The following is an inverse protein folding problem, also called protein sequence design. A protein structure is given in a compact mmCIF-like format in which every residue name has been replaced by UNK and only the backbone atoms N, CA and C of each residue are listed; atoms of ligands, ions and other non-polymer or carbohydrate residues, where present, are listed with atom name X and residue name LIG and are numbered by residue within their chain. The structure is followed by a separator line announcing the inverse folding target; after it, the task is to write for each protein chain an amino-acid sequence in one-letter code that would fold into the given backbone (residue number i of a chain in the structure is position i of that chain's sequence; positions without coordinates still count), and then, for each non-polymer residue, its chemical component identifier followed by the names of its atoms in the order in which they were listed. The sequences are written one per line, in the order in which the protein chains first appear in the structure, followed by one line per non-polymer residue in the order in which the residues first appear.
data_IF_331512082946
#
_entry.id   IF_331512082946
#
_cell.length_a   1.000
_cell.length_b   1.000
_cell.length_c   1.000
_cell.angle_alpha   90.00
_cell.angle_beta   90.00
_cell.angle_gamma   90.00
#
_symmetry.space_group_name_H-M   'P 1'
#
loop_
_entity.id
_entity.type
_entity.pdbx_description
1 polymer ?
#
# COMPACT_ATOMS: atom_id res chain seq x y z
N UNK A 1 -47.45 2.41 48.05
CA UNK A 1 -46.95 2.91 47.41
C UNK A 1 -45.99 2.49 47.88
N UNK A 2 -44.62 2.25 46.82
CA UNK A 2 -43.98 2.78 46.32
C UNK A 2 -43.10 2.05 45.04
N UNK A 3 -43.78 1.22 43.86
CA UNK A 3 -42.84 0.57 42.84
C UNK A 3 -43.56 1.82 41.61
N UNK A 4 -44.19 2.85 42.12
CA UNK A 4 -44.11 3.67 40.84
C UNK A 4 -42.98 4.25 40.77
N UNK A 5 -42.05 4.31 40.82
CA UNK A 5 -40.76 5.40 41.23
C UNK A 5 -39.88 4.67 40.07
N UNK A 6 -39.70 3.59 39.67
CA UNK A 6 -38.74 3.34 38.97
C UNK A 6 -39.36 3.69 37.34
N UNK A 7 -40.53 4.21 36.90
CA UNK A 7 -41.23 4.46 35.88
C UNK A 7 -40.92 5.50 34.88
N UNK A 8 -40.46 4.97 33.88
CA UNK A 8 -40.78 6.93 33.15
C UNK A 8 -41.32 7.86 33.42
N UNK A 9 -41.82 9.33 33.75
CA UNK A 9 -42.71 10.19 33.90
C UNK A 9 -43.51 9.93 32.39
N UNK A 10 -42.75 9.39 31.38
CA UNK A 10 -44.24 8.95 30.21
C UNK A 10 -44.84 8.09 31.14
N UNK A 11 -44.67 6.84 31.36
CA UNK A 11 -45.52 5.98 31.95
C UNK A 11 -46.51 6.21 32.64
N UNK A 12 -46.31 7.04 34.05
CA UNK A 12 -47.19 7.62 35.25
C UNK A 12 -48.40 8.55 34.22
N UNK A 13 -48.47 8.52 33.13
CA UNK A 13 -49.40 9.37 32.62
C UNK A 13 -50.76 8.38 31.82
N UNK A 14 -50.44 7.22 32.14
CA UNK A 14 -51.59 6.02 31.41
C UNK A 14 -52.66 6.06 33.36
N UNK A 15 -53.76 6.88 32.66
CA UNK A 15 -54.94 6.63 33.40
C UNK A 15 -55.46 5.85 33.50
N UNK A 16 -55.93 5.10 35.32
CA UNK A 16 -57.06 4.25 35.12
C UNK A 16 -58.59 4.14 34.94
N UNK A 17 -58.26 5.65 34.48
CA UNK A 17 -60.16 5.99 34.21
C UNK A 17 -60.23 6.67 32.69
N UNK A 18 -61.61 6.27 32.42
CA UNK A 18 -61.89 6.70 31.56
C UNK A 18 -61.89 8.71 31.02
N UNK A 19 -61.48 9.19 29.59
CA UNK A 19 -60.92 10.85 29.71
C UNK A 19 -62.80 10.80 29.40
N UNK A 20 -63.95 10.69 28.84
CA UNK A 20 -65.20 10.93 28.24
C UNK A 20 -66.24 10.84 29.39
N UNK A 21 -65.80 9.89 30.62
CA UNK A 21 -66.53 9.20 31.57
C UNK A 21 -66.33 9.49 32.72
N UNK A 22 -64.84 9.82 32.95
CA UNK A 22 -64.24 10.00 34.15
C UNK A 22 -64.81 8.51 35.14
N UNK A 23 -65.21 7.08 34.76
CA UNK A 23 -65.02 6.25 34.95
C UNK A 23 -63.96 5.10 34.96
N UNK A 24 -63.99 4.60 36.04
CA UNK A 24 -62.68 3.53 36.31
C UNK A 24 -63.22 2.37 34.70
N UNK A 25 -61.72 2.26 34.28
CA UNK A 25 -62.13 0.89 33.14
C UNK A 25 -62.26 -0.18 33.68
N UNK A 26 -63.10 -0.98 33.78
CA UNK A 26 -63.56 -1.98 33.90
C UNK A 26 -63.77 -3.51 32.63
N UNK A 27 -63.52 -3.19 31.51
CA UNK A 27 -63.93 -3.92 30.19
C UNK A 27 -62.73 -3.81 29.18
N UNK A 28 -62.70 -4.85 28.67
CA UNK A 28 -61.44 -4.90 27.80
C UNK A 28 -62.29 -5.65 26.38
N UNK A 29 -62.13 -4.83 25.06
CA UNK A 29 -62.85 -5.40 24.29
C UNK A 29 -61.84 -5.62 23.20
N UNK A 30 -61.25 -7.10 22.79
CA UNK A 30 -60.47 -7.38 22.10
C UNK A 30 -60.26 -7.02 20.66
N UNK A 31 -61.59 -7.22 20.41
CA UNK A 31 -61.78 -7.24 18.29
C UNK A 31 -61.30 -5.35 18.59
N UNK A 32 -61.05 -4.18 19.19
CA UNK A 32 -61.22 -3.18 18.98
C UNK A 32 -59.55 -2.83 19.33
N UNK A 33 -59.12 -3.63 20.44
CA UNK A 33 -57.64 -3.25 21.26
C UNK A 33 -58.13 -1.61 22.39
N UNK A 34 -59.33 -2.14 22.61
CA UNK A 34 -60.03 -0.66 23.47
C UNK A 34 -60.08 -1.32 24.91
N UNK A 35 -59.85 -0.02 26.04
CA UNK A 35 -60.20 -0.35 27.22
C UNK A 35 -61.77 0.56 27.16
N UNK A 36 -62.79 0.08 28.31
CA UNK A 36 -63.96 0.52 28.35
C UNK A 36 -64.41 0.48 29.74
N UNK A 37 -65.03 1.88 29.86
CA UNK A 37 -66.18 2.07 30.75
C UNK A 37 -67.40 1.58 30.63
N UNK A 38 -68.57 1.56 31.77
CA UNK A 38 -69.76 1.12 31.57
C UNK A 38 -70.20 1.74 30.56
N UNK A 39 -70.07 3.13 30.70
CA UNK A 39 -71.23 4.14 29.39
C UNK A 39 -70.46 3.49 28.16
N UNK A 40 -69.52 3.52 28.10
CA UNK A 40 -68.63 3.27 26.92
C UNK A 40 -69.14 2.32 26.05
N UNK A 41 -69.04 0.93 26.94
CA UNK A 41 -69.63 -0.49 26.92
C UNK A 41 -71.15 -0.19 25.81
N UNK A 42 -71.54 0.63 26.49
CA UNK A 42 -73.26 0.85 26.28
C UNK A 42 -73.26 1.38 24.85
N UNK A 43 -72.31 2.53 24.30
CA UNK A 43 -72.40 2.68 23.09
C UNK A 43 -71.27 2.06 22.02
N UNK A 44 -70.70 0.57 22.41
CA UNK A 44 -69.80 0.48 21.79
C UNK A 44 -70.34 -0.68 20.70
N UNK A 45 -70.50 -0.47 19.07
CA UNK A 45 -70.17 -1.45 18.13
C UNK A 45 -69.94 -2.54 18.23
N UNK A 46 -70.29 -3.67 18.57
CA UNK A 46 -68.79 -4.87 18.82
C UNK A 46 -69.11 -5.95 20.09
N UNK A 47 -70.64 -6.65 20.19
CA UNK A 47 -70.23 -7.33 21.56
C UNK A 47 -69.15 -8.72 21.71
N UNK A 48 -68.92 -8.91 20.40
CA UNK A 48 -68.11 -9.95 20.22
C UNK A 48 -66.41 -9.90 21.27
N UNK A 49 -65.95 -10.82 21.87
CA UNK A 49 -64.80 -10.66 22.28
C UNK A 49 -64.73 -9.42 23.86
N UNK A 50 -65.74 -8.84 24.07
CA UNK A 50 -65.42 -8.13 25.52
C UNK A 50 -65.07 -9.04 26.75
N UNK A 51 -64.34 -8.66 27.11
CA UNK A 51 -63.77 -9.62 28.69
C UNK A 51 -63.58 -8.79 30.18
N UNK A 52 -63.57 -8.82 30.94
CA UNK A 52 -62.98 -8.38 32.04
C UNK A 52 -61.43 -8.27 32.06
N UNK A 53 -61.54 -6.80 32.50
CA UNK A 53 -59.91 -5.83 32.18
C UNK A 53 -59.26 -6.73 33.50
N UNK A 54 -59.93 -7.52 34.28
CA UNK A 54 -59.25 -8.05 35.39
C UNK A 54 -58.71 -9.40 35.39
N UNK A 55 -59.39 -10.08 34.26
CA UNK A 55 -59.00 -11.04 33.77
C UNK A 55 -57.37 -10.79 33.14
N UNK A 56 -57.42 -10.17 32.37
CA UNK A 56 -56.69 -9.39 31.24
C UNK A 56 -55.37 -9.47 31.89
N UNK A 57 -55.26 -8.19 32.78
CA UNK A 57 -54.28 -7.68 33.72
C UNK A 57 -53.64 -8.64 34.62
N UNK A 58 -54.55 -9.47 35.11
CA UNK A 58 -53.78 -10.97 36.18
C UNK A 58 -53.24 -11.99 34.95
N UNK A 59 -53.14 -12.09 33.59
CA UNK A 59 -52.02 -12.89 32.77
C UNK A 59 -51.34 -12.05 31.77
N UNK A 60 -51.31 -10.50 32.05
CA UNK A 60 -50.40 -9.67 30.89
C UNK A 60 -49.38 -9.70 31.12
N UNK A 61 -48.73 -10.16 32.54
CA UNK A 61 -46.97 -10.19 32.69
C UNK A 61 -46.49 -11.78 32.20
N UNK A 62 -48.00 -12.61 31.93
CA UNK A 62 -47.24 -14.19 31.56
C UNK A 62 -47.38 -14.41 29.98
N UNK A 63 -47.97 -13.15 29.13
CA UNK A 63 -48.39 -13.25 28.12
C UNK A 63 -47.29 -13.00 26.89
N UNK A 64 -47.74 -14.30 26.07
CA UNK A 64 -47.05 -13.55 24.47
C UNK A 64 -45.97 -12.49 24.25
N UNK A 65 -47.07 -11.09 24.41
CA UNK A 65 -46.75 -9.92 23.96
C UNK A 65 -46.28 -9.72 24.78
N UNK A 66 -46.26 -9.42 26.22
CA UNK A 66 -45.40 -9.36 27.00
C UNK A 66 -43.99 -9.41 27.09
N UNK A 67 -43.53 -10.47 27.02
CA UNK A 67 -42.15 -11.46 26.50
C UNK A 67 -41.81 -11.11 25.03
N UNK A 68 -42.28 -10.97 23.94
CA UNK A 68 -42.21 -10.48 22.79
C UNK A 68 -41.44 -9.14 22.91
N UNK A 69 -42.32 -8.31 23.44
CA UNK A 69 -41.93 -7.10 23.83
C UNK A 69 -40.49 -6.82 24.23
N UNK A 70 -40.20 -7.73 25.48
CA UNK A 70 -39.60 -7.59 26.58
C UNK A 70 -38.07 -8.01 25.67
N UNK A 71 -38.02 -8.96 24.99
CA UNK A 71 -37.38 -9.64 24.17
C UNK A 71 -37.04 -8.46 23.04
N UNK A 72 -37.64 -8.06 22.04
CA UNK A 72 -37.84 -7.16 21.07
C UNK A 72 -36.75 -5.77 21.90
N UNK A 73 -36.79 -5.17 22.88
CA UNK A 73 -36.19 -4.25 23.45
C UNK A 73 -34.74 -4.66 24.30
N UNK A 74 -34.41 -5.70 24.46
CA UNK A 74 -33.43 -6.73 24.76
C UNK A 74 -32.48 -6.65 23.65
N UNK A 75 -33.28 -7.31 21.95
CA UNK A 75 -32.48 -7.57 21.01
C UNK A 75 -31.86 -6.05 20.94
N UNK A 76 -32.64 -4.75 20.75
CA UNK A 76 -32.59 -3.68 20.01
C UNK A 76 -31.57 -3.42 20.59
N UNK A 77 -31.72 -3.01 22.21
CA UNK A 77 -30.25 -3.07 23.11
C UNK A 77 -28.88 -3.48 22.46
N UNK A 78 -28.96 -4.81 22.39
CA UNK A 78 -27.71 -5.52 21.86
C UNK A 78 -27.24 -4.84 20.96
N UNK A 79 -27.98 -4.56 20.06
CA UNK A 79 -27.92 -4.22 18.48
C UNK A 79 -26.92 -2.86 18.42
N UNK A 80 -27.68 -2.51 19.07
CA UNK A 80 -27.25 -0.75 19.35
C UNK A 80 -26.03 -0.56 20.18
N UNK A 81 -25.44 -1.63 21.14
CA UNK A 81 -24.32 -1.82 21.94
C UNK A 81 -23.13 -2.20 20.73
N UNK A 82 -23.72 -3.49 19.49
CA UNK A 82 -22.85 -3.61 19.03
C UNK A 82 -22.18 -2.10 17.49
N UNK A 83 -23.50 -2.21 17.25
CA UNK A 83 -23.26 -0.59 16.57
C UNK A 83 -22.05 0.32 17.34
N UNK A 84 -22.54 0.63 18.30
CA UNK A 84 -21.67 1.61 19.30
C UNK A 84 -19.78 1.09 19.41
N UNK A 85 -19.85 -0.59 19.30
CA UNK A 85 -18.29 -0.84 19.26
C UNK A 85 -17.68 -0.91 17.84
N UNK A 86 -18.52 -1.19 16.88
CA UNK A 86 -17.98 -0.73 15.53
C UNK A 86 -17.66 0.63 15.49
N UNK A 87 -18.50 1.70 16.02
CA UNK A 87 -17.96 2.94 15.71
C UNK A 87 -16.68 3.21 16.69
N UNK A 88 -16.78 2.49 17.90
CA UNK A 88 -15.10 3.03 18.30
C UNK A 88 -13.93 2.12 17.99
N UNK A 89 -14.29 1.30 17.23
CA UNK A 89 -13.02 0.61 16.68
C UNK A 89 -13.01 0.85 15.48
N UNK A 90 -13.64 1.96 14.92
CA UNK A 90 -13.18 2.78 13.33
C UNK A 90 -12.47 3.77 14.03
N UNK A 91 -12.80 4.66 15.19
CA UNK A 91 -12.56 5.68 15.64
C UNK A 91 -10.92 5.65 16.01
N UNK A 92 -10.43 4.12 16.21
CA UNK A 92 -9.48 3.95 16.73
C UNK A 92 -8.46 3.64 15.57
N UNK A 93 -8.86 3.06 14.70
CA UNK A 93 -8.51 2.77 13.51
C UNK A 93 -7.70 3.88 12.50
N UNK A 94 -8.81 5.01 12.96
CA UNK A 94 -8.74 6.33 12.26
C UNK A 94 -7.67 6.86 12.52
N UNK A 95 -7.21 6.80 13.90
CA UNK A 95 -6.40 7.67 14.92
C UNK A 95 -5.12 6.65 14.88
N UNK A 96 -5.21 5.49 14.65
CA UNK A 96 -3.66 4.82 14.69
C UNK A 96 -2.95 4.97 13.01
N UNK A 97 -4.13 5.06 12.19
CA UNK A 97 -3.76 5.10 10.59
C UNK A 97 -3.41 6.72 9.97
N UNK A 98 -3.79 7.46 11.01
CA UNK A 98 -3.46 8.73 10.93
C UNK A 98 -1.69 9.52 11.49
N UNK A 99 -1.73 8.24 12.77
CA UNK A 99 -0.28 8.36 12.85
C UNK A 99 0.26 7.87 12.02
N UNK A 100 0.45 6.89 11.37
CA UNK A 100 1.00 6.10 10.46
C UNK A 100 1.16 6.99 9.01
N UNK A 101 0.24 7.65 8.74
CA UNK A 101 0.19 8.64 7.85
C UNK A 101 1.45 10.01 7.43
N UNK A 102 1.29 10.11 9.04
CA UNK A 102 2.15 11.37 9.58
C UNK A 102 3.46 10.74 9.74
N UNK A 103 3.78 9.84 9.32
CA UNK A 103 4.98 9.20 10.09
C UNK A 103 5.77 8.72 8.85
N UNK A 104 4.54 8.50 7.63
CA UNK A 104 5.33 8.31 6.21
C UNK A 104 5.76 9.67 5.67
N UNK A 105 5.21 10.84 5.67
CA UNK A 105 5.01 11.82 4.90
C UNK A 105 6.52 11.95 5.36
N UNK A 106 7.01 12.47 6.93
CA UNK A 106 8.29 12.41 7.83
C UNK A 106 9.32 11.43 7.27
N UNK A 107 9.15 10.45 7.02
CA UNK A 107 9.97 9.59 6.65
C UNK A 107 10.68 9.66 5.15
N UNK A 108 9.25 10.24 4.14
CA UNK A 108 9.70 10.47 3.00
C UNK A 108 10.26 11.49 2.62
N UNK A 109 10.23 12.64 3.39
CA UNK A 109 10.62 14.20 3.20
C UNK A 109 12.01 13.65 3.70
N UNK A 110 12.50 12.89 4.68
CA UNK A 110 13.80 12.70 5.46
C UNK A 110 14.77 12.09 4.38
N UNK A 111 14.04 11.16 3.24
CA UNK A 111 14.57 9.89 2.58
C UNK A 111 14.80 11.26 0.57
N UNK A 112 13.59 12.28 0.48
CA UNK A 112 14.17 13.21 -0.55
C UNK A 112 15.25 14.08 0.14
N UNK A 113 15.66 14.34 1.44
CA UNK A 113 16.76 15.35 1.70
C UNK A 113 17.84 14.40 2.00
N UNK A 114 17.99 13.15 1.92
CA UNK A 114 19.15 12.51 1.97
C UNK A 114 19.46 12.64 0.83
N UNK A 115 18.89 11.83 0.21
CA UNK A 115 19.06 11.97 -1.50
C UNK A 115 19.48 13.45 -2.19
N UNK A 116 18.86 14.31 -1.68
CA UNK A 116 19.81 15.53 -2.50
C UNK A 116 20.88 15.97 -2.11
N UNK A 117 20.97 15.94 -0.28
CA UNK A 117 22.08 16.11 0.36
C UNK A 117 23.65 14.97 -0.54
N UNK A 118 23.06 13.53 -1.09
CA UNK A 118 24.21 12.73 -1.22
C UNK A 118 24.19 13.22 -3.10
N UNK A 119 23.34 14.01 -3.49
CA UNK A 119 23.79 14.65 -5.30
C UNK A 119 24.36 15.39 -5.14
N UNK A 120 24.39 16.76 -4.24
CA UNK A 120 25.21 17.74 -4.07
C UNK A 120 26.45 17.17 -3.62
N UNK A 121 26.92 16.48 -2.48
CA UNK A 121 27.93 16.18 -2.60
C UNK A 121 28.70 15.15 -3.57
N UNK A 122 28.17 14.54 -4.43
CA UNK A 122 28.71 13.75 -5.65
C UNK A 122 28.96 14.87 -6.77
N UNK A 123 28.27 15.80 -6.79
CA UNK A 123 28.35 16.89 -7.46
C UNK A 123 29.72 17.88 -7.32
N UNK A 124 29.84 18.28 -6.40
CA UNK A 124 30.79 18.68 -4.97
C UNK A 124 32.47 18.29 -5.53
N UNK A 125 32.01 17.15 -5.49
CA UNK A 125 32.98 16.35 -5.43
C UNK A 125 33.77 16.27 -7.14
N UNK A 126 32.72 16.14 -7.45
CA UNK A 126 33.05 15.99 -9.25
C UNK A 126 33.94 17.32 -9.97
N UNK A 127 32.96 18.27 -9.42
CA UNK A 127 33.42 19.96 -9.72
C UNK A 127 35.13 19.69 -8.90
N UNK A 128 35.60 19.26 -8.06
CA UNK A 128 36.86 19.21 -7.60
C UNK A 128 37.37 18.34 -8.79
N UNK A 129 37.37 17.36 -9.18
CA UNK A 129 37.86 16.60 -9.51
C UNK A 129 38.14 16.54 -11.10
N UNK A 130 37.08 17.01 -11.69
CA UNK A 130 37.09 17.73 -13.07
C UNK A 130 37.86 19.05 -13.14
N UNK A 131 38.48 20.04 -12.21
CA UNK A 131 38.66 20.97 -11.83
C UNK A 131 40.11 20.58 -11.77
N UNK A 132 40.46 19.60 -11.01
CA UNK A 132 42.25 19.12 -10.98
C UNK A 132 43.22 18.64 -12.19
N UNK A 133 42.56 18.05 -12.54
CA UNK A 133 43.42 18.27 -14.07
C UNK A 133 43.84 18.93 -15.03
N UNK A 134 43.09 19.71 -15.78
CA UNK A 134 43.48 21.22 -16.27
C UNK A 134 44.04 22.09 -15.39
N UNK A 135 43.87 22.40 -14.06
CA UNK A 135 44.79 23.54 -12.75
C UNK A 135 46.19 22.39 -13.19
N UNK A 136 45.74 21.19 -12.86
CA UNK A 136 47.80 20.64 -12.32
C UNK A 136 48.18 21.12 -13.77
N UNK A 137 47.57 20.90 -15.21
CA UNK A 137 48.59 21.26 -16.07
C UNK A 137 48.98 22.42 -16.70
N UNK A 138 47.88 23.62 -16.18
CA UNK A 138 48.26 25.08 -16.04
C UNK A 138 49.69 25.19 -15.30
N UNK A 139 49.63 24.53 -13.81
CA UNK A 139 50.33 25.35 -13.24
C UNK A 139 51.69 24.69 -13.62
N UNK A 140 51.68 23.27 -14.36
CA UNK A 140 53.24 22.68 -15.11
C UNK A 140 53.38 23.45 -15.87
N UNK A 141 52.49 24.12 -16.78
CA UNK A 141 52.74 25.05 -18.04
C UNK A 141 53.29 26.27 -17.65
N UNK A 142 52.63 26.80 -16.30
CA UNK A 142 53.03 28.27 -15.53
C UNK A 142 54.63 28.27 -15.24
N UNK A 143 54.93 27.21 -14.67
CA UNK A 143 56.65 26.88 -14.20
C UNK A 143 57.34 26.50 -15.21
N UNK A 144 57.41 25.85 -16.40
CA UNK A 144 57.95 26.22 -17.91
C UNK A 144 58.31 27.26 -18.14
N UNK A 145 56.93 28.02 -18.30
CA UNK A 145 57.37 29.66 -18.54
C UNK A 145 58.02 29.83 -18.08
N UNK A 146 57.97 30.01 -16.84
CA UNK A 146 58.56 31.08 -15.35
C UNK A 146 60.47 30.93 -15.23
N UNK A 147 60.79 29.44 -15.45
CA UNK A 147 61.91 28.99 -15.61
C UNK A 147 62.62 29.67 -17.03
N UNK A 148 61.57 29.44 -18.43
CA UNK A 148 62.11 29.76 -19.29
C UNK A 148 62.53 32.03 -19.50
N UNK A 149 61.51 32.09 -18.66
CA UNK A 149 61.72 33.80 -18.47
C UNK A 149 62.68 34.35 -17.78
N UNK A 150 63.24 33.12 -16.42
CA UNK A 150 64.37 33.54 -15.92
C UNK A 150 65.73 32.89 -16.88
N UNK A 151 65.63 31.83 -17.51
CA UNK A 151 66.87 31.86 -18.54
C UNK A 151 66.83 32.58 -19.19
N UNK A 152 65.99 33.18 -20.06
CA UNK A 152 66.00 34.59 -21.18
C UNK A 152 66.54 35.59 -20.15
N UNK A 153 66.22 36.47 -19.06
CA UNK A 153 66.45 37.36 -18.64
C UNK A 153 67.94 37.11 -17.64
N UNK A 154 68.45 36.08 -17.12
CA UNK A 154 69.94 36.37 -16.87
C UNK A 154 70.33 36.50 -18.26
N UNK A 155 70.34 35.79 -19.84
CA UNK A 155 70.89 36.15 -20.91
C UNK A 155 70.53 37.53 -21.13
N UNK A 156 69.80 38.21 -21.15
CA UNK A 156 69.90 39.69 -21.74
C UNK A 156 70.48 40.46 -20.23
N UNK A 157 70.79 39.96 -19.00
CA UNK A 157 71.70 40.67 -18.03
C UNK A 157 73.25 40.49 -18.44
N UNK A 158 73.44 39.16 -19.24
CA UNK A 158 74.89 39.17 -19.77
C UNK A 158 75.07 38.94 -21.10
N UNK A 159 73.96 40.19 -21.59
CA UNK A 159 74.34 40.81 -23.01
C UNK A 159 74.54 42.23 -22.32
N UNK A 160 73.93 42.84 -21.48
CA UNK A 160 74.27 43.91 -21.13
C UNK A 160 75.69 44.11 -20.61
N UNK A 161 76.05 43.03 -19.63
CA UNK A 161 77.41 43.27 -19.20
C UNK A 161 78.56 42.78 -20.45
N UNK A 162 78.30 42.09 -21.36
CA UNK A 162 79.55 41.97 -22.38
C UNK A 162 79.46 43.27 -23.20
N UNK A 163 78.37 44.01 -23.13
CA UNK A 163 78.33 45.06 -23.87
C UNK A 163 79.10 46.24 -23.06
N UNK A 164 79.55 46.35 -22.29
CA UNK A 164 79.77 47.57 -21.24
C UNK A 164 81.51 46.67 -21.03
N UNK A 165 81.67 45.63 -20.93
CA UNK A 165 82.74 44.83 -19.78
C UNK A 165 83.94 44.26 -20.57
N UNK A 166 83.42 43.65 -21.82
CA UNK A 166 83.76 42.73 -22.53
C UNK A 166 85.00 42.94 -23.75
N UNK A 167 86.01 41.99 -24.08
CA UNK A 167 86.72 42.62 -24.67
C UNK A 167 85.83 41.90 -26.49
N UNK A 168 86.03 42.59 -27.68
CA UNK A 168 85.43 42.10 -28.60
C UNK A 168 85.48 40.75 -29.44
N UNK A 169 86.41 40.13 -28.93
CA UNK A 169 87.00 38.65 -28.54
C UNK A 169 85.91 37.45 -27.76
N UNK A 170 86.26 38.16 -26.59
CA UNK A 170 84.92 37.49 -25.69
C UNK A 170 83.36 37.54 -25.99
N UNK A 171 83.14 38.88 -26.67
CA UNK A 171 82.03 39.30 -26.93
C UNK A 171 81.56 38.31 -28.57
N UNK A 172 82.44 38.19 -29.42
CA UNK A 172 82.44 37.41 -30.34
C UNK A 172 81.73 35.88 -30.26
N UNK A 173 82.90 35.26 -29.16
CA UNK A 173 82.86 33.57 -28.87
C UNK A 173 81.34 33.96 -28.01
N UNK A 174 80.80 34.72 -26.79
CA UNK A 174 79.72 34.88 -26.09
C UNK A 174 77.94 34.81 -27.21
N UNK A 175 78.36 35.87 -28.12
CA UNK A 175 76.78 35.84 -28.96
C UNK A 175 76.48 34.68 -29.92
N UNK A 176 77.56 33.62 -30.39
CA UNK A 176 77.44 32.19 -31.01
C UNK A 176 77.08 31.37 -29.99
N UNK A 177 77.12 31.77 -28.70
CA UNK A 177 76.39 31.09 -27.55
C UNK A 177 74.97 31.38 -27.46
N UNK A 178 74.44 32.49 -27.37
CA UNK A 178 73.45 33.63 -27.13
C UNK A 178 72.35 33.46 -28.53
N UNK A 179 73.17 33.34 -29.37
CA UNK A 179 72.41 33.19 -30.78
C UNK A 179 71.48 31.24 -30.79
N UNK A 180 72.49 30.73 -30.20
CA UNK A 180 71.64 29.43 -30.13
C UNK A 180 70.43 29.65 -29.27
N UNK A 181 70.81 29.85 -27.74
CA UNK A 181 69.83 30.20 -26.88
C UNK A 181 68.45 30.88 -27.60
N UNK A 182 68.37 31.90 -28.25
CA UNK A 182 67.64 32.61 -28.75
C UNK A 182 66.62 31.67 -29.46
N UNK A 183 67.88 31.31 -30.75
CA UNK A 183 66.27 30.28 -31.26
C UNK A 183 66.09 29.12 -30.63
N UNK A 184 66.52 28.43 -29.47
CA UNK A 184 66.24 27.40 -28.45
C UNK A 184 64.93 27.95 -28.15
N UNK A 185 64.81 29.20 -27.72
CA UNK A 185 63.61 29.66 -26.99
C UNK A 185 62.98 30.28 -28.27
N UNK A 186 62.49 30.62 -29.13
CA UNK A 186 61.98 30.70 -30.08
C UNK A 186 61.50 30.11 -31.10
N UNK A 187 62.28 28.54 -31.12
CA UNK A 187 61.48 26.96 -30.97
C UNK A 187 60.53 26.90 -29.98
N UNK A 188 61.28 26.95 -28.31
CA UNK A 188 59.80 27.04 -27.53
C UNK A 188 58.67 28.17 -27.74
N UNK A 189 58.67 29.04 -27.85
CA UNK A 189 57.87 29.87 -28.12
C UNK A 189 56.92 28.97 -29.08
N UNK A 190 57.47 28.93 -30.24
CA UNK A 190 56.47 28.52 -31.40
C UNK A 190 56.22 26.72 -31.64
N UNK A 191 56.48 26.68 -30.53
CA UNK A 191 56.34 25.01 -30.35
C UNK A 191 54.82 25.11 -29.48
N UNK A 192 54.82 25.97 -27.99
CA UNK A 192 53.56 26.52 -27.63
C UNK A 192 52.50 26.96 -28.71
N UNK A 193 52.95 27.48 -29.52
CA UNK A 193 51.75 29.08 -30.23
C UNK A 193 51.63 27.85 -31.22
N UNK A 194 51.58 26.80 -31.84
CA UNK A 194 51.38 26.05 -32.72
C UNK A 194 50.48 24.41 -32.37
N UNK A 195 50.93 24.53 -30.67
CA UNK A 195 50.12 23.41 -29.88
C UNK A 195 48.88 23.89 -29.50
N UNK A 196 47.50 23.56 -30.01
CA UNK A 196 46.30 23.78 -29.60
C UNK A 196 46.40 24.16 -28.18
N UNK A 197 46.74 23.60 -27.08
CA UNK A 197 47.13 23.72 -25.88
C UNK A 197 47.14 25.39 -25.52
N UNK A 198 46.76 26.16 -26.00
CA UNK A 198 46.49 27.43 -25.79
C UNK A 198 45.16 28.18 -25.70
N UNK A 199 44.50 26.71 -25.24
CA UNK A 199 43.10 26.84 -24.52
C UNK A 199 42.81 27.23 -23.39
N UNK A 200 42.14 28.05 -22.92
CA UNK A 200 41.44 28.42 -22.03
C UNK A 200 40.56 27.39 -21.53
N UNK A 201 40.83 27.39 -20.17
CA UNK A 201 39.70 25.79 -19.64
C UNK A 201 38.90 26.74 -19.40
N UNK A 202 37.40 26.19 -19.36
CA UNK A 202 36.28 26.86 -18.38
C UNK A 202 35.45 26.11 -17.88
N UNK A 203 35.00 26.12 -16.65
CA UNK A 203 34.08 25.58 -15.58
C UNK A 203 32.75 25.93 -16.00
N UNK A 204 31.59 24.98 -16.79
CA UNK A 204 30.59 25.51 -16.59
C UNK A 204 29.83 24.53 -16.00
N UNK A 205 28.94 25.03 -15.11
CA UNK A 205 27.27 23.86 -14.28
C UNK A 205 26.29 24.20 -14.93
N UNK A 206 25.55 23.05 -15.20
CA UNK A 206 24.43 22.90 -15.90
C UNK A 206 23.89 21.69 -15.23
N UNK A 207 22.49 22.60 -13.68
CA UNK A 207 21.61 21.36 -13.47
C UNK A 207 20.23 20.60 -14.14
N UNK A 208 20.50 19.68 -13.94
CA UNK A 208 19.43 18.92 -14.43
C UNK A 208 18.15 19.36 -14.59
N UNK A 209 17.37 19.40 -15.74
CA UNK A 209 15.89 20.06 -15.92
C UNK A 209 14.88 19.15 -14.75
N UNK A 210 15.27 18.16 -14.38
CA UNK A 210 14.38 17.38 -13.66
C UNK A 210 14.23 17.97 -12.12
N UNK A 211 15.70 18.73 -11.45
CA UNK A 211 15.98 19.27 -10.43
C UNK A 211 15.35 20.69 -10.49
N UNK A 212 15.31 21.39 -11.65
CA UNK A 212 14.64 22.82 -11.85
C UNK A 212 12.56 22.42 -11.64
N UNK A 213 12.47 21.27 -12.30
CA UNK A 213 10.64 21.21 -12.47
C UNK A 213 10.49 20.69 -10.83
N UNK A 214 11.53 20.38 -10.02
CA UNK A 214 10.95 20.12 -8.88
C UNK A 214 11.14 20.96 -8.07
N UNK A 215 11.85 22.28 -8.39
CA UNK A 215 12.14 23.44 -7.68
C UNK A 215 10.62 24.22 -7.61
N UNK A 216 10.45 24.44 -9.10
CA UNK A 216 9.54 25.44 -9.30
C UNK A 216 8.04 24.72 -9.85
N UNK A 217 7.65 23.46 -9.67
CA UNK A 217 6.35 22.88 -9.95
C UNK A 217 5.75 22.21 -9.47
N UNK A 218 6.40 21.68 -8.27
CA UNK A 218 5.42 20.97 -7.05
C UNK A 218 4.54 21.37 -6.15
N UNK A 219 3.25 21.57 -6.46
CA UNK A 219 2.20 22.64 -5.98
C UNK A 219 1.77 21.89 -4.81
N UNK A 220 1.98 20.14 -4.32
CA UNK A 220 1.27 19.47 -3.16
C UNK A 220 1.69 18.18 -3.32
N UNK A 221 2.68 18.08 -1.73
CA UNK A 221 3.59 16.88 -1.51
C UNK A 221 2.27 15.76 -1.60
N UNK A 222 1.28 15.52 -1.54
CA UNK A 222 0.54 14.32 -1.20
C UNK A 222 -1.20 14.79 -1.08
N UNK A 223 -2.06 13.42 -1.67
CA UNK A 223 -3.20 13.97 -1.46
C UNK A 223 -3.57 13.00 -0.22
N UNK A 224 -4.91 13.47 1.03
CA UNK A 224 -5.25 12.49 2.24
C UNK A 224 -6.74 12.30 1.19
N UNK A 225 -7.26 11.07 1.76
CA UNK A 225 -8.76 10.58 1.10
C UNK A 225 -9.13 9.98 2.22
N UNK A 226 -10.18 10.36 2.70
CA UNK A 226 -11.33 9.43 3.37
C UNK A 226 -11.85 8.28 3.32
N UNK A 227 -12.02 6.77 2.60
CA UNK A 227 -12.82 5.70 2.35
C UNK A 227 -14.23 5.94 3.19
N UNK A 228 -15.00 6.36 2.78
CA UNK A 228 -16.73 5.71 3.82
C UNK A 228 -16.52 4.37 3.36
N UNK A 229 -17.03 2.98 4.32
CA UNK A 229 -17.64 2.11 3.90
C UNK A 229 -18.86 2.29 4.99
N UNK A 230 -19.95 1.80 3.89
CA UNK A 230 -20.92 1.36 4.85
C UNK A 230 -21.03 0.16 5.66
N UNK A 231 -21.18 0.29 7.21
CA UNK A 231 -20.71 -0.84 8.26
C UNK A 231 -22.21 -1.60 8.30
N UNK A 232 -22.71 -2.76 7.69
CA UNK A 232 -24.13 -3.22 7.68
C UNK A 232 -24.05 -4.14 8.77
N UNK A 233 -24.26 -3.39 10.08
CA UNK A 233 -24.71 -4.75 11.25
C UNK A 233 -26.20 -5.37 11.20
N UNK A 234 -25.77 -6.61 10.97
CA UNK A 234 -27.25 -7.30 11.07
C UNK A 234 -27.95 -7.36 11.94
N UNK A 235 -28.74 -6.44 11.77
CA UNK A 235 -29.92 -6.24 12.73
C UNK A 235 -30.72 -7.39 13.35
N UNK A 236 -30.59 -8.50 14.27
CA UNK A 236 -31.25 -9.72 14.66
C UNK A 236 -32.49 -9.36 15.27
N UNK A 237 -33.56 -9.75 15.08
CA UNK A 237 -34.41 -10.01 16.38
C UNK A 237 -34.36 -11.46 16.14
N UNK A 238 -35.14 -11.87 17.78
CA UNK A 238 -35.03 -13.70 18.26
C UNK A 238 -35.56 -14.07 17.36
N UNK A 239 -36.75 -13.31 16.86
CA UNK A 239 -37.93 -13.90 16.39
C UNK A 239 -37.60 -14.60 14.74
N UNK A 240 -36.67 -13.62 14.02
CA UNK A 240 -35.85 -14.00 12.61
C UNK A 240 -34.66 -14.86 13.08
N UNK A 241 -34.10 -15.11 14.31
CA UNK A 241 -33.15 -16.32 14.59
C UNK A 241 -34.11 -17.68 14.76
N UNK A 242 -34.97 -17.44 14.84
CA UNK A 242 -36.20 -19.12 14.91
C UNK A 242 -36.49 -19.20 13.61
N UNK A 243 -36.96 -17.58 13.06
CA UNK A 243 -37.23 -18.14 11.53
C UNK A 243 -35.83 -18.88 10.52
N UNK A 244 -34.55 -18.61 10.42
CA UNK A 244 -33.84 -18.84 10.06
C UNK A 244 -33.50 -20.31 10.71
N UNK A 245 -33.63 -20.67 11.92
CA UNK A 245 -33.65 -21.94 12.35
C UNK A 245 -34.45 -22.96 11.49
N UNK A 246 -35.71 -23.00 11.79
CA UNK A 246 -36.22 -23.81 10.51
C UNK A 246 -36.42 -24.20 9.42
N UNK A 247 -35.48 -23.78 8.90
CA UNK A 247 -35.60 -24.19 7.48
C UNK A 247 -33.89 -24.71 7.02
N UNK A 248 -32.83 -24.38 8.28
CA UNK A 248 -31.68 -25.48 7.90
C UNK A 248 -31.29 -25.80 9.17
N UNK A 249 -31.31 -27.24 9.39
CA UNK A 249 -30.72 -27.96 10.56
C UNK A 249 -29.02 -27.01 10.94
N UNK A 250 -29.02 -26.71 12.69
CA UNK A 250 -27.73 -26.01 12.81
C UNK A 250 -26.30 -26.53 12.53
N UNK A 251 -25.78 -25.86 12.28
CA UNK A 251 -24.19 -26.07 12.74
C UNK A 251 -24.02 -25.39 13.83
N UNK A 252 -23.60 -26.52 14.69
CA UNK A 252 -23.54 -26.02 16.34
C UNK A 252 -22.09 -25.32 15.65
N UNK A 253 -21.91 -23.95 16.48
CA UNK A 253 -20.67 -23.87 16.47
C UNK A 253 -19.61 -24.39 17.01
N UNK A 254 -18.77 -25.65 16.43
CA UNK A 254 -17.76 -26.56 17.23
C UNK A 254 -16.89 -25.97 17.45
N UNK A 255 -16.57 -26.14 18.63
CA UNK A 255 -14.78 -26.05 19.46
C UNK A 255 -13.84 -26.31 18.33
N UNK A 256 -12.76 -25.70 18.02
CA UNK A 256 -11.61 -26.02 17.17
C UNK A 256 -11.88 -27.80 17.37
N UNK A 257 -11.75 -28.36 18.66
CA UNK A 257 -11.69 -29.96 18.87
C UNK A 257 -12.58 -30.56 18.28
N UNK A 258 -14.03 -30.09 17.70
CA UNK A 258 -15.44 -31.06 17.57
C UNK A 258 -15.87 -30.73 15.88
N UNK A 259 -13.97 -30.28 15.41
CA UNK A 259 -14.01 -30.04 13.24
C UNK A 259 -13.65 -31.29 13.07
N UNK A 260 -14.55 -32.55 13.43
CA UNK A 260 -14.62 -33.77 12.32
C UNK A 260 -13.97 -33.38 11.09
N UNK A 261 -12.87 -32.98 10.51
CA UNK A 261 -12.38 -33.34 9.11
C UNK A 261 -13.16 -34.47 8.71
N UNK A 262 -13.98 -34.26 7.82
CA UNK A 262 -14.40 -35.67 6.60
C UNK A 262 -13.58 -35.37 5.72
N UNK A 263 -12.80 -35.53 5.17
CA UNK A 263 -12.39 -36.05 4.13
C UNK A 263 -13.11 -35.93 2.72
N UNK A 264 -13.57 -35.39 2.27
CA UNK A 264 -14.49 -34.95 1.14
C UNK A 264 -14.52 -35.71 0.24
N UNK A 265 -13.08 -35.96 -0.66
CA UNK A 265 -12.60 -36.74 -1.93
C UNK A 265 -11.32 -36.83 -1.27
N UNK A 266 -10.57 -37.68 -2.26
CA UNK A 266 -9.14 -37.51 -2.53
C UNK A 266 -9.09 -37.54 -3.99
N UNK A 267 -8.09 -36.77 -3.96
CA UNK A 267 -7.31 -36.83 -5.45
C UNK A 267 -6.25 -37.28 -5.59
N UNK A 268 -5.57 -38.70 -6.23
CA UNK A 268 -4.39 -39.12 -6.28
C UNK A 268 -3.70 -38.14 -7.17
N UNK A 269 -2.39 -37.55 -6.77
CA UNK A 269 -1.85 -36.54 -7.39
C UNK A 269 -0.74 -37.15 -8.04
N UNK A 270 -0.26 -38.15 -7.72
CA UNK A 270 1.05 -39.03 -8.02
C UNK A 270 2.17 -38.77 -8.15
N UNK A 271 2.25 -36.99 -7.28
CA UNK A 271 3.23 -36.38 -6.70
C UNK A 271 4.03 -36.01 -5.67
N UNK A 272 5.23 -36.08 -5.62
CA UNK A 272 5.82 -35.81 -4.48
C UNK A 272 6.42 -34.66 -3.77
N UNK A 273 5.87 -33.37 -4.56
CA UNK A 273 6.26 -32.38 -4.18
C UNK A 273 4.79 -30.92 -4.30
N UNK A 274 3.66 -31.11 -4.27
CA UNK A 274 3.17 -29.83 -4.10
C UNK A 274 3.25 -28.75 -3.26
N UNK A 275 3.25 -27.52 -3.89
CA UNK A 275 3.98 -25.87 -3.00
C UNK A 275 2.86 -25.44 -3.12
N UNK A 276 2.25 -25.16 -3.82
CA UNK A 276 0.55 -24.76 -4.12
C UNK A 276 -0.20 -24.92 -4.38
N UNK A 277 -1.35 -24.66 -4.18
CA UNK A 277 -2.66 -25.22 -4.15
C UNK A 277 -4.04 -24.14 -4.27
N UNK A 278 -4.97 -24.28 -5.38
CA UNK A 278 -5.89 -23.47 -5.61
C UNK A 278 -7.31 -23.81 -6.19
N UNK A 279 -8.61 -23.45 -5.95
CA UNK A 279 -9.56 -23.51 -6.75
C UNK A 279 -10.13 -22.34 -6.83
N UNK A 280 -10.09 -22.69 -8.37
CA UNK A 280 -11.25 -21.15 -9.49
C UNK A 280 -12.38 -21.35 -9.13
N UNK A 281 -13.10 -20.18 -9.75
CA UNK A 281 -14.35 -20.26 -9.47
C UNK A 281 -15.16 -21.15 -10.26
N UNK A 282 -14.61 -21.56 -11.10
CA UNK A 282 -15.10 -22.85 -12.25
C UNK A 282 -15.29 -24.37 -11.12
N UNK A 283 -14.89 -24.42 -10.26
CA UNK A 283 -14.58 -25.62 -9.33
C UNK A 283 -13.47 -26.62 -9.73
N UNK A 284 -13.02 -25.95 -10.75
CA UNK A 284 -11.54 -26.62 -10.69
C UNK A 284 -10.48 -26.40 -9.90
N UNK A 285 -9.64 -27.32 -9.68
CA UNK A 285 -8.63 -27.91 -8.72
C UNK A 285 -7.19 -27.27 -9.35
N UNK A 286 -6.34 -26.37 -9.26
CA UNK A 286 -4.87 -26.17 -9.36
C UNK A 286 -3.89 -26.47 -8.36
N UNK A 287 -3.30 -27.30 -9.21
CA UNK A 287 -1.73 -27.95 -7.84
C UNK A 287 -0.54 -27.13 -8.51
N UNK A 288 0.32 -26.96 -7.65
CA UNK A 288 1.56 -26.37 -7.89
C UNK A 288 3.02 -27.86 -7.83
N UNK A 289 3.69 -28.40 -8.53
CA UNK A 289 4.17 -29.57 -8.31
C UNK A 289 5.92 -28.63 -8.80
N UNK A 290 6.55 -28.88 -7.40
CA UNK A 290 8.03 -28.51 -7.42
C UNK A 290 9.14 -29.67 -7.59
N UNK A 291 9.12 -29.61 -8.93
CA UNK A 291 10.01 -30.47 -9.58
C UNK A 291 10.82 -29.66 -10.42
N UNK A 292 12.20 -30.53 -11.12
CA UNK A 292 13.31 -29.64 -11.80
C UNK A 292 12.56 -28.88 -12.75
N UNK A 293 11.33 -29.45 -13.57
CA UNK A 293 11.15 -28.86 -14.85
C UNK A 293 9.74 -28.70 -14.16
N UNK A 294 9.17 -28.11 -13.31
CA UNK A 294 7.89 -27.79 -13.11
C UNK A 294 6.68 -27.99 -13.72
N UNK A 295 5.50 -28.50 -12.60
CA UNK A 295 4.35 -28.96 -13.45
C UNK A 295 3.35 -28.54 -12.86
N UNK A 296 2.36 -27.94 -13.03
CA UNK A 296 0.78 -27.57 -13.04
C UNK A 296 -0.13 -28.36 -13.31
N UNK A 297 -0.60 -29.21 -12.30
CA UNK A 297 -1.72 -30.34 -12.57
C UNK A 297 -2.91 -29.22 -12.34
N UNK A 298 -4.47 -29.72 -13.30
CA UNK A 298 -4.96 -29.60 -12.87
C UNK A 298 -6.58 -30.68 -12.95
N UNK A 299 -7.50 -30.30 -12.44
CA UNK A 299 -8.43 -31.59 -11.74
C UNK A 299 -9.54 -30.59 -12.09
N UNK A 300 -10.61 -31.01 -12.75
CA UNK A 300 -12.07 -30.38 -12.94
C UNK A 300 -12.66 -30.73 -11.58
N UNK A 301 -13.73 -30.50 -11.24
CA UNK A 301 -14.59 -30.36 -9.81
C UNK A 301 -14.62 -31.57 -8.75
N UNK A 302 -14.70 -32.78 -9.95
CA UNK A 302 -14.89 -34.08 -10.13
C UNK A 302 -13.47 -34.86 -9.25
N UNK A 303 -12.81 -34.12 -9.66
CA UNK A 303 -11.25 -34.38 -9.25
C UNK A 303 -10.55 -35.53 -9.99
N UNK A 304 -10.96 -35.33 -11.50
CA UNK A 304 -10.12 -35.91 -12.87
C UNK A 304 -9.70 -35.10 -13.68
N UNK A 305 -7.97 -35.20 -13.67
CA UNK A 305 -6.99 -35.04 -14.12
C UNK A 305 -7.48 -34.24 -15.69
N UNK A 306 -7.27 -33.03 -16.10
CA UNK A 306 -7.68 -32.61 -17.05
C UNK A 306 -6.81 -32.76 -18.19
N UNK A 307 -5.63 -32.38 -18.02
CA UNK A 307 -4.00 -32.64 -18.72
C UNK A 307 -3.28 -33.00 -18.07
N UNK A 308 -3.21 -34.42 -19.38
CA UNK A 308 -1.77 -35.31 -18.89
C UNK A 308 -0.58 -35.05 -19.14
N UNK A 309 0.23 -34.92 -18.46
CA UNK A 309 1.77 -34.22 -18.97
C UNK A 309 1.94 -33.57 -20.25
N UNK A 310 1.08 -32.73 -20.22
CA UNK A 310 1.63 -31.48 -21.31
C UNK A 310 1.48 -30.03 -20.30
N UNK A 311 1.15 -30.18 -19.68
CA UNK A 311 1.52 -28.81 -18.39
C UNK A 311 2.87 -28.71 -17.64
N UNK A 312 4.18 -28.43 -18.35
CA UNK A 312 5.46 -28.43 -18.10
C UNK A 312 5.54 -26.70 -18.27
N UNK A 313 5.79 -26.16 -16.77
CA UNK A 313 7.06 -25.40 -16.76
C UNK A 313 8.21 -24.94 -16.64
N UNK A 314 9.22 -24.54 -17.51
CA UNK A 314 10.55 -24.66 -17.56
C UNK A 314 11.42 -24.65 -16.31
N UNK A 315 10.62 -24.67 -15.42
CA UNK A 315 11.30 -24.04 -14.27
C UNK A 315 10.55 -24.69 -12.51
N UNK A 316 10.81 -24.98 -11.93
CA UNK A 316 10.62 -25.42 -10.61
C UNK A 316 8.81 -24.66 -10.27
N UNK A 317 8.02 -24.76 -9.76
CA UNK A 317 6.92 -23.80 -9.43
C UNK A 317 6.58 -24.20 -7.93
N UNK A 318 6.26 -22.69 -6.97
CA UNK A 318 6.68 -22.76 -6.02
C UNK A 318 5.14 -22.59 -5.43
N UNK A 319 4.58 -21.54 -6.20
CA UNK A 319 3.23 -21.47 -5.44
C UNK A 319 2.39 -20.67 -6.82
N UNK A 320 1.08 -21.04 -7.14
CA UNK A 320 -0.05 -20.72 -8.08
C UNK A 320 -1.48 -20.34 -7.77
N UNK A 321 -1.93 -18.94 -8.24
CA UNK A 321 -3.16 -18.06 -8.18
C UNK A 321 -3.82 -17.64 -9.67
N UNK A 322 -5.29 -18.18 -9.82
CA UNK A 322 -5.72 -17.80 -10.64
C UNK A 322 -5.97 -16.55 -11.07
N UNK A 323 -6.04 -15.65 -12.12
CA UNK A 323 -6.46 -14.59 -12.47
C UNK A 323 -8.02 -14.55 -13.14
N UNK A 324 -8.57 -13.39 -12.47
CA UNK A 324 -9.99 -13.93 -12.79
C UNK A 324 -10.71 -14.38 -14.06
N UNK A 325 -10.17 -14.42 -14.89
CA UNK A 325 -11.08 -15.09 -15.99
C UNK A 325 -11.13 -16.75 -15.87
N UNK A 326 -10.90 -17.52 -15.61
CA UNK A 326 -10.56 -18.72 -15.03
C UNK A 326 -9.63 -19.56 -16.29
N UNK A 327 -9.44 -18.93 -16.95
CA UNK A 327 -8.11 -19.56 -18.03
C UNK A 327 -6.71 -19.33 -17.93
N UNK A 328 -6.54 -18.65 -17.37
CA UNK A 328 -4.94 -17.62 -16.75
C UNK A 328 -4.51 -17.82 -15.08
N UNK A 329 -3.82 -19.13 -15.59
CA UNK A 329 -2.60 -18.42 -13.90
C UNK A 329 -1.59 -17.87 -13.97
N UNK A 330 -1.38 -17.20 -12.89
CA UNK A 330 0.06 -16.73 -12.30
C UNK A 330 0.87 -17.97 -11.41
N UNK A 331 1.98 -18.09 -12.01
CA UNK A 331 2.99 -18.96 -11.18
C UNK A 331 4.20 -18.49 -11.02
N UNK A 332 4.45 -18.65 -9.48
CA UNK A 332 5.68 -18.17 -9.19
C UNK A 332 6.97 -19.22 -9.27
N UNK A 333 7.78 -18.89 -10.19
CA UNK A 333 8.80 -19.75 -10.41
C UNK A 333 10.09 -19.30 -9.87
N UNK A 334 10.97 -20.87 -9.18
CA UNK A 334 12.58 -20.96 -8.58
C UNK A 334 13.24 -19.98 -9.60
N UNK A 335 14.29 -20.03 -8.97
CA UNK A 335 15.55 -19.42 -9.28
C UNK A 335 15.97 -17.95 -10.36
N UNK A 336 15.03 -17.87 -10.92
CA UNK A 336 14.99 -16.35 -11.13
C UNK A 336 13.56 -15.34 -10.76
N UNK A 337 13.61 -14.54 -9.92
CA UNK A 337 12.61 -14.55 -9.18
C UNK A 337 11.41 -13.26 -10.17
N UNK A 338 10.23 -14.07 -10.40
CA UNK A 338 9.69 -13.72 -11.62
C UNK A 338 8.61 -14.60 -11.82
N UNK A 339 7.19 -13.89 -12.09
CA UNK A 339 5.44 -14.77 -12.21
C UNK A 339 5.64 -14.76 -13.61
N UNK A 340 5.04 -16.13 -14.13
CA UNK A 340 5.10 -16.84 -15.55
C UNK A 340 3.29 -16.27 -15.24
N UNK A 341 2.91 -16.10 -16.20
CA UNK A 341 1.63 -16.05 -16.46
C UNK A 341 1.63 -17.16 -17.67
N UNK A 342 0.28 -18.17 -17.30
CA UNK A 342 -0.22 -18.71 -18.66
C UNK A 342 -1.42 -19.40 -18.37
N UNK A 343 -2.21 -19.58 -20.02
CA UNK A 343 -3.22 -20.09 -20.29
C UNK A 343 -3.71 -21.40 -19.89
N UNK A 344 -4.09 -21.80 -19.10
CA UNK A 344 -4.77 -23.02 -18.70
C UNK A 344 -6.18 -23.55 -19.49
N UNK A 345 -6.77 -22.96 -20.78
CA UNK A 345 -7.80 -22.93 -21.62
C UNK A 345 -7.07 -23.76 -22.57
N UNK A 346 -5.66 -23.83 -23.07
CA UNK A 346 -5.13 -25.01 -24.11
C UNK A 346 -4.63 -26.31 -23.38
N UNK A 347 -4.48 -27.08 -24.43
CA UNK A 347 -3.91 -28.43 -23.45
C UNK A 347 -2.39 -28.31 -23.75
N UNK A 348 -1.54 -27.26 -24.57
CA UNK A 348 -0.20 -27.04 -23.91
C UNK A 348 -0.03 -25.87 -23.14
N UNK A 349 0.33 -25.47 -21.92
CA UNK A 349 1.15 -24.27 -21.51
C UNK A 349 1.44 -23.22 -22.36
N UNK A 350 0.95 -22.65 -22.83
CA UNK A 350 1.83 -20.87 -23.47
C UNK A 350 2.30 -20.11 -22.22
N UNK A 351 3.25 -19.56 -22.09
CA UNK A 351 3.74 -18.36 -21.81
C UNK A 351 3.22 -17.63 -22.13
N UNK A 352 2.25 -17.22 -21.70
CA UNK A 352 1.83 -15.75 -22.11
C UNK A 352 2.77 -14.19 -22.00
N UNK A 353 3.48 -14.25 -20.72
CA UNK A 353 3.92 -13.00 -20.60
C UNK A 353 4.76 -13.36 -19.60
N UNK A 354 6.07 -12.95 -19.13
CA UNK A 354 6.98 -13.02 -17.64
C UNK A 354 7.31 -11.65 -17.66
N UNK A 355 6.85 -11.98 -15.75
CA UNK A 355 7.20 -10.34 -14.88
C UNK A 355 8.35 -10.61 -14.39
N UNK A 356 9.20 -9.97 -15.10
CA UNK A 356 10.83 -10.16 -14.04
C UNK A 356 10.26 -9.42 -12.47
N UNK A 357 10.84 -10.04 -11.59
CA UNK A 357 10.70 -8.90 -10.27
C UNK A 357 12.43 -8.25 -10.23
N UNK A 358 12.57 -7.34 -9.95
CA UNK A 358 13.87 -6.72 -10.15
C UNK A 358 14.94 -7.32 -9.33
N UNK A 359 16.15 -7.50 -10.40
CA UNK A 359 17.24 -7.89 -9.40
C UNK A 359 17.82 -7.41 -8.01
N UNK A 360 17.87 -8.36 -7.09
CA UNK A 360 18.35 -7.85 -6.10
C UNK A 360 19.68 -7.59 -6.89
N UNK A 361 20.61 -6.35 -6.58
CA UNK A 361 21.83 -6.13 -6.70
C UNK A 361 22.25 -6.63 -4.96
N UNK A 362 23.01 -7.47 -5.08
CA UNK A 362 23.83 -8.18 -4.03
C UNK A 362 25.09 -7.68 -4.41
#
# INVERSE_FOLDING_TARGET
MSDFLLLEPSFSSVTSVCAEHNEIYQIFCRTHDKLLCHNCLANHDGYKGIVPLTEITKTVKSSSNFHETQHGLTDIQENITKIQDGFLLSLKSIKEEELILLSEIDTTRKKIDDHLDKLEHDLRKKVLEEAAKPRAAIEVLLQKLDDRKSEITNHLHQMKYLETHASNFQTYLSLRHLSSAVDSAESFVNSMAKDESLEIDTLSLNFDQKIKIIVSNIQQFGIVQVQKKTYSVPLIRQKDKQAQLVGLGRPLIKSINDIKLRLFKTIDTTCRAIRGCEILPNGNMLFSNYTLTGRVLVFDSNGKRLFDDQMKTDRPCLDITGMGDNSKVAITCGFVHGIEIVDISKSKLKLQKRIPTKKRLL
#
